data_IF_539549767984
#
_entry.id   IF_539549767984
#
_cell.length_a   1.000
_cell.length_b   1.000
_cell.length_c   1.000
_cell.angle_alpha   90.00
_cell.angle_beta   90.00
_cell.angle_gamma   90.00
#
_symmetry.space_group_name_H-M   'P 1'
#
loop_
_entity.id
_entity.type
_entity.pdbx_description
1 polymer ?
#
# COMPACT_ATOMS: atom_id res chain seq x y z
N UNK A 1 -13.44 18.28 12.08
CA UNK A 1 -12.46 17.04 12.95
C UNK A 1 -11.07 18.25 13.29
N UNK A 2 -10.20 19.02 12.24
CA UNK A 2 -8.78 19.37 12.38
C UNK A 2 -8.71 20.99 13.38
N UNK A 3 -9.73 21.76 12.93
CA UNK A 3 -10.10 23.05 13.62
C UNK A 3 -10.78 22.60 14.92
N UNK A 4 -11.25 21.83 15.32
CA UNK A 4 -12.05 21.21 16.30
C UNK A 4 -10.96 20.73 17.23
N UNK A 5 -10.37 19.50 16.77
CA UNK A 5 -9.15 19.07 17.16
C UNK A 5 -7.83 20.12 18.06
N UNK A 6 -8.02 21.33 17.06
CA UNK A 6 -7.03 22.48 17.74
C UNK A 6 -7.63 23.01 18.66
N UNK A 7 -9.03 23.10 18.54
CA UNK A 7 -9.92 23.98 19.25
C UNK A 7 -9.45 23.19 21.16
N UNK A 8 -9.97 21.90 20.84
CA UNK A 8 -9.45 20.74 22.21
C UNK A 8 -8.21 20.44 22.47
N UNK A 9 -7.38 21.26 22.00
CA UNK A 9 -5.87 20.95 22.37
C UNK A 9 -5.07 19.41 21.75
N UNK A 10 -5.87 18.43 21.38
CA UNK A 10 -5.32 17.68 20.77
C UNK A 10 -4.66 17.93 19.25
N UNK A 11 -4.67 18.83 18.77
CA UNK A 11 -3.77 19.17 17.66
C UNK A 11 -3.41 20.42 18.28
N UNK A 12 -2.31 20.87 17.58
CA UNK A 12 -1.24 22.16 17.76
C UNK A 12 -1.04 23.65 16.59
N UNK A 13 -0.50 24.31 16.83
CA UNK A 13 -0.22 24.92 15.90
C UNK A 13 1.44 25.25 15.66
N UNK A 14 1.81 25.03 14.65
CA UNK A 14 3.65 25.08 14.19
C UNK A 14 3.48 26.11 12.66
N UNK A 15 4.24 27.17 13.61
CA UNK A 15 4.87 28.07 12.26
C UNK A 15 3.72 28.12 11.33
N UNK A 16 2.38 27.92 12.01
CA UNK A 16 0.99 28.57 10.47
C UNK A 16 0.63 27.36 10.40
N UNK A 17 0.91 25.91 10.19
CA UNK A 17 0.56 25.00 10.15
C UNK A 17 -0.06 24.38 11.33
N UNK A 18 -0.84 23.45 11.27
CA UNK A 18 -1.64 22.72 11.87
C UNK A 18 -1.22 20.99 12.07
N UNK A 19 -0.73 20.19 13.26
CA UNK A 19 -0.88 19.00 13.16
C UNK A 19 -0.64 18.42 14.60
N UNK A 20 0.07 17.57 15.06
CA UNK A 20 -0.34 16.60 15.93
C UNK A 20 1.43 16.18 16.35
N UNK A 21 1.81 16.69 17.43
CA UNK A 21 3.35 16.63 18.15
C UNK A 21 2.66 15.01 18.46
N UNK A 22 3.72 13.98 18.19
CA UNK A 22 3.51 12.43 18.12
C UNK A 22 5.19 11.88 18.52
N UNK A 23 6.20 13.18 19.13
CA UNK A 23 7.32 12.85 19.80
C UNK A 23 7.22 11.58 21.00
N UNK A 24 6.29 11.72 21.90
CA UNK A 24 6.62 10.99 22.54
C UNK A 24 6.56 9.31 21.82
N UNK A 25 6.02 8.83 20.93
CA UNK A 25 5.72 7.78 20.28
C UNK A 25 6.95 7.77 19.33
N UNK A 26 7.87 8.33 19.37
CA UNK A 26 9.30 8.47 17.81
C UNK A 26 8.46 8.79 16.61
N UNK A 27 7.66 9.27 16.41
CA UNK A 27 6.76 9.78 15.13
C UNK A 27 6.92 10.71 14.85
N UNK A 28 7.32 12.05 15.28
CA UNK A 28 7.89 13.37 14.77
C UNK A 28 6.35 14.36 14.88
N UNK A 29 6.45 15.17 14.47
CA UNK A 29 5.01 15.73 14.20
C UNK A 29 4.43 15.94 13.14
N UNK A 30 3.31 15.16 13.17
CA UNK A 30 2.58 15.21 11.70
C UNK A 30 1.40 15.95 11.59
N UNK A 31 1.96 16.92 10.16
CA UNK A 31 1.32 17.62 9.76
C UNK A 31 -0.22 17.40 8.83
N UNK A 32 -1.05 17.83 9.66
CA UNK A 32 -3.02 17.80 8.90
C UNK A 32 -3.32 18.97 8.00
N UNK A 33 -2.92 20.18 8.19
CA UNK A 33 -3.64 21.69 7.22
C UNK A 33 -2.01 22.12 6.92
N UNK A 34 -1.32 22.61 6.11
CA UNK A 34 -1.03 23.86 5.76
C UNK A 34 -0.95 25.22 6.33
N UNK A 35 -0.12 25.89 6.33
CA UNK A 35 -0.70 27.43 7.08
C UNK A 35 -1.09 28.22 6.07
N UNK A 36 -1.37 27.69 5.06
CA UNK A 36 -2.10 28.64 3.84
C UNK A 36 -3.91 27.92 3.86
N UNK A 37 -4.29 27.26 5.08
CA UNK A 37 -5.21 25.82 5.27
C UNK A 37 -5.44 24.98 4.21
N UNK A 38 -4.45 24.64 3.58
CA UNK A 38 -4.76 23.35 2.72
C UNK A 38 -5.10 22.18 3.63
N UNK A 39 -5.15 20.90 3.04
CA UNK A 39 -5.66 19.72 4.02
C UNK A 39 -4.21 18.97 2.92
N UNK A 40 -4.13 17.92 3.35
CA UNK A 40 -2.70 17.32 3.03
C UNK A 40 -3.54 15.97 3.02
N UNK A 41 -2.48 14.45 2.65
CA UNK A 41 -3.22 13.56 2.65
C UNK A 41 -3.54 12.82 3.56
N UNK A 42 -2.47 13.16 4.66
CA UNK A 42 -2.82 13.08 6.33
C UNK A 42 -3.95 13.04 6.45
N UNK A 43 -4.80 14.37 6.57
CA UNK A 43 -6.23 14.59 6.96
C UNK A 43 -7.15 13.65 6.06
N UNK A 44 -6.90 13.48 5.08
CA UNK A 44 -7.74 12.89 3.57
C UNK A 44 -7.44 10.97 4.49
N UNK A 45 -6.82 10.46 4.85
CA UNK A 45 -6.40 9.08 5.45
C UNK A 45 -7.02 9.08 6.78
N UNK A 46 -6.75 10.21 7.77
CA UNK A 46 -7.85 9.82 8.91
C UNK A 46 -9.55 10.09 8.73
N UNK A 47 -9.49 11.34 7.74
CA UNK A 47 -11.30 10.85 7.62
C UNK A 47 -11.65 9.81 7.05
N UNK A 48 -10.77 9.24 6.24
CA UNK A 48 -11.08 8.05 5.32
C UNK A 48 -11.11 7.01 6.60
N UNK A 49 -10.27 6.50 7.16
CA UNK A 49 -10.10 5.96 8.40
C UNK A 49 -11.44 5.92 8.81
N UNK A 50 -11.74 6.62 9.63
CA UNK A 50 -13.13 6.70 10.00
C UNK A 50 -14.42 6.64 9.33
N UNK A 51 -14.57 6.60 8.12
CA UNK A 51 -15.62 6.83 7.21
C UNK A 51 -15.82 4.99 6.83
N UNK A 52 -14.76 4.60 6.62
CA UNK A 52 -14.65 2.92 6.54
C UNK A 52 -15.56 2.54 7.66
N UNK A 53 -15.25 2.73 8.90
CA UNK A 53 -15.58 1.74 9.89
C UNK A 53 -17.28 2.59 9.85
N UNK A 54 -17.65 3.52 9.63
CA UNK A 54 -18.92 4.45 9.93
C UNK A 54 -19.84 3.61 8.78
N UNK A 55 -19.01 3.48 7.46
CA UNK A 55 -20.00 3.13 6.40
C UNK A 55 -20.33 1.47 6.10
N UNK A 56 -18.77 0.95 6.72
CA UNK A 56 -19.15 -0.43 5.42
C UNK A 56 -18.98 -1.47 6.52
N UNK A 57 -19.32 -0.46 8.37
CA UNK A 57 -19.15 -1.50 9.67
C UNK A 57 -18.47 -2.74 9.91
N UNK A 58 -16.81 -2.37 9.34
CA UNK A 58 -15.71 -3.71 9.14
C UNK A 58 -15.23 -3.75 10.47
N UNK A 59 -14.98 -5.14 10.60
CA UNK A 59 -14.03 -5.38 11.88
C UNK A 59 -12.78 -5.17 11.98
N UNK A 60 -11.56 -4.96 10.41
CA UNK A 60 -10.46 -4.54 10.27
C UNK A 60 -10.07 -4.08 9.31
N UNK A 61 -9.40 -3.07 9.11
CA UNK A 61 -9.44 -2.25 8.03
C UNK A 61 -8.04 -2.55 7.84
N UNK A 62 -7.48 -2.68 6.29
CA UNK A 62 -5.96 -3.40 5.97
C UNK A 62 -5.63 -2.36 4.73
N UNK A 63 -4.42 -1.74 5.28
CA UNK A 63 -4.12 -0.92 4.42
C UNK A 63 -2.89 -1.24 3.56
N UNK A 64 -3.11 -1.82 2.42
CA UNK A 64 -1.88 -2.59 1.43
C UNK A 64 -1.43 -1.37 0.11
N UNK A 65 -0.11 -1.45 1.35
CA UNK A 65 0.33 0.62 0.43
C UNK A 65 2.25 0.00 0.77
N UNK A 66 2.94 0.80 -0.47
CA UNK A 66 4.31 0.28 -0.29
C UNK A 66 5.44 0.60 1.43
N UNK A 67 6.00 0.42 1.66
CA UNK A 67 6.97 0.23 2.56
C UNK A 67 7.28 1.53 3.03
N UNK A 68 7.49 2.57 2.23
CA UNK A 68 8.12 3.40 1.70
C UNK A 68 6.95 4.66 2.93
N UNK A 69 5.59 4.51 2.74
CA UNK A 69 4.87 4.58 3.84
C UNK A 69 4.48 4.40 4.97
N UNK A 70 5.36 3.49 5.56
CA UNK A 70 5.39 2.97 6.87
C UNK A 70 5.09 4.04 7.98
N UNK A 71 5.90 5.19 8.22
CA UNK A 71 6.12 6.10 9.06
C UNK A 71 4.32 7.01 8.73
N UNK A 72 4.34 6.77 7.52
CA UNK A 72 2.60 7.88 7.21
C UNK A 72 1.74 6.97 7.93
N UNK A 73 1.62 5.91 7.67
CA UNK A 73 0.67 4.63 8.30
C UNK A 73 0.46 4.69 9.87
N UNK A 74 2.02 4.88 10.60
CA UNK A 74 2.27 5.01 12.15
C UNK A 74 1.73 5.96 12.76
N UNK A 75 2.34 7.38 11.64
CA UNK A 75 1.74 8.44 12.25
C UNK A 75 -0.11 8.95 11.99
N UNK A 76 -0.60 8.09 11.27
CA UNK A 76 -2.58 8.07 11.05
C UNK A 76 -2.82 6.88 12.24
N UNK A 77 -2.13 6.16 12.48
CA UNK A 77 -3.17 5.21 13.38
C UNK A 77 -2.79 5.98 15.27
N UNK A 78 -1.75 6.26 15.10
CA UNK A 78 -1.24 7.42 16.39
C UNK A 78 -2.27 8.06 16.94
N UNK A 79 -2.50 9.38 16.09
CA UNK A 79 -3.21 10.28 15.37
C UNK A 79 -4.81 10.07 15.29
N UNK A 80 -5.56 8.90 15.26
CA UNK A 80 -6.73 8.35 15.52
C UNK A 80 -6.57 7.89 16.84
N UNK A 81 -5.61 7.39 17.89
CA UNK A 81 -5.23 6.93 18.87
C UNK A 81 -5.49 8.03 19.63
N UNK A 82 -4.85 8.98 19.60
CA UNK A 82 -5.34 10.82 19.87
C UNK A 82 -5.76 11.05 20.33
N UNK A 83 -6.49 11.05 19.25
CA UNK A 83 -8.54 11.41 19.10
C UNK A 83 -9.47 11.17 20.06
N UNK A 84 -8.99 9.39 20.60
CA UNK A 84 -9.54 8.57 21.06
C UNK A 84 -10.85 8.17 20.32
N UNK A 85 -10.23 7.53 18.89
CA UNK A 85 -10.89 6.78 18.02
C UNK A 85 -10.82 5.33 17.93
N UNK A 86 -11.92 4.42 18.45
CA UNK A 86 -11.81 2.92 19.59
C UNK A 86 -11.47 2.31 18.45
N UNK A 87 -11.53 2.72 17.02
CA UNK A 87 -11.16 1.49 15.69
C UNK A 87 -9.82 2.05 14.94
N UNK A 88 -9.24 2.53 15.78
CA UNK A 88 -7.64 3.12 15.91
C UNK A 88 -6.74 1.87 15.85
N UNK A 89 -7.48 0.63 16.88
CA UNK A 89 -6.28 -0.75 16.66
C UNK A 89 -6.65 -1.43 15.60
N UNK A 90 -7.72 -1.47 15.25
CA UNK A 90 -8.36 -2.16 13.96
C UNK A 90 -7.77 -1.87 12.67
N UNK A 91 -6.95 -0.87 12.30
CA UNK A 91 -6.30 -0.36 11.54
C UNK A 91 -4.85 -1.35 11.48
N UNK A 92 -4.71 -1.71 9.98
CA UNK A 92 -3.22 -2.35 9.92
C UNK A 92 -2.74 -1.61 9.12
N UNK A 93 -1.52 -1.57 8.78
CA UNK A 93 -1.00 -0.83 7.27
C UNK A 93 0.01 -2.69 7.27
N UNK A 94 -0.49 -3.21 5.82
CA UNK A 94 0.29 -4.51 5.17
C UNK A 94 1.40 -3.58 4.00
N UNK A 95 2.80 -3.09 4.48
CA UNK A 95 3.85 -3.18 4.02
C UNK A 95 3.98 -4.20 2.86
N UNK A 96 4.43 -3.63 1.71
CA UNK A 96 5.15 -4.44 0.71
C UNK A 96 6.28 -3.38 -0.49
N UNK A 97 7.39 -4.13 -0.55
CA UNK A 97 8.38 -3.66 -1.10
C UNK A 97 7.93 -3.46 -2.45
N UNK A 98 8.78 -2.30 -3.17
CA UNK A 98 8.59 -1.61 -4.63
C UNK A 98 9.08 -3.00 -5.23
N UNK A 99 8.26 -2.72 -6.63
CA UNK A 99 8.88 -3.92 -7.45
C UNK A 99 10.21 -3.03 -8.41
N UNK A 100 11.12 -3.52 -8.41
CA UNK A 100 12.11 -3.18 -9.23
C UNK A 100 12.75 -3.38 -10.50
N UNK A 101 12.69 -2.34 -11.27
CA UNK A 101 13.87 -3.21 -12.24
C UNK A 101 15.28 -3.32 -12.63
N UNK A 102 15.95 -4.02 -13.34
CA UNK A 102 17.34 -3.55 -13.24
C UNK A 102 17.69 -2.69 -13.47
N UNK A 103 16.75 -1.08 -14.46
CA UNK A 103 17.38 -0.20 -14.32
C UNK A 103 17.26 0.42 -13.73
N UNK A 104 16.36 0.19 -12.15
CA UNK A 104 16.13 1.06 -11.07
C UNK A 104 14.47 1.05 -11.30
N UNK A 105 14.21 1.97 -10.13
CA UNK A 105 12.68 1.88 -9.84
C UNK A 105 11.53 2.65 -11.23
N UNK A 106 10.72 1.93 -11.34
CA UNK A 106 9.24 2.16 -12.11
C UNK A 106 8.93 4.12 -11.87
N UNK A 107 9.08 4.80 -13.05
CA UNK A 107 8.36 6.19 -13.32
C UNK A 107 7.31 6.37 -14.48
N UNK A 108 6.46 6.77 -13.88
CA UNK A 108 5.17 6.65 -15.01
C UNK A 108 5.39 8.10 -15.76
N UNK A 109 6.10 8.91 -14.95
CA UNK A 109 6.70 10.03 -15.76
C UNK A 109 7.91 10.01 -16.64
N UNK A 110 8.46 9.20 -16.22
CA UNK A 110 9.78 8.90 -17.17
C UNK A 110 9.69 8.04 -18.23
N UNK A 111 8.21 7.55 -18.43
CA UNK A 111 8.02 6.48 -19.34
C UNK A 111 8.35 4.70 -19.14
N UNK A 112 9.78 4.77 -17.95
CA UNK A 112 9.75 3.30 -17.44
C UNK A 112 8.79 2.38 -16.86
N UNK A 113 7.99 2.08 -17.67
CA UNK A 113 7.18 1.09 -16.53
C UNK A 113 6.88 0.15 -17.25
N UNK A 114 7.13 -1.20 -16.76
CA UNK A 114 6.34 -2.41 -17.52
C UNK A 114 4.71 -2.41 -16.95
N UNK A 115 4.34 -2.93 -18.14
CA UNK A 115 2.92 -3.11 -17.96
C UNK A 115 2.33 -3.77 -17.12
N UNK A 116 1.04 -4.65 -16.27
CA UNK A 116 0.72 -6.03 -15.96
C UNK A 116 0.46 -6.78 -17.00
N UNK A 117 -0.24 -6.06 -18.42
CA UNK A 117 -0.72 -7.02 -19.60
C UNK A 117 0.53 -7.73 -20.25
N UNK A 118 1.41 -6.75 -20.67
CA UNK A 118 2.47 -6.78 -21.02
C UNK A 118 3.17 -8.05 -20.52
N UNK A 119 3.65 -7.87 -19.06
CA UNK A 119 4.33 -8.76 -18.27
C UNK A 119 3.39 -10.10 -18.22
N UNK A 120 2.10 -10.28 -18.05
CA UNK A 120 1.71 -11.09 -18.60
C UNK A 120 1.38 -11.97 -19.60
N UNK A 121 1.49 -11.27 -20.82
CA UNK A 121 2.10 -11.95 -21.77
C UNK A 121 2.81 -12.25 -22.51
N UNK A 122 4.29 -11.89 -21.73
CA UNK A 122 5.45 -12.46 -21.94
C UNK A 122 5.35 -13.73 -21.01
N UNK A 123 4.83 -13.89 -19.74
CA UNK A 123 5.03 -15.40 -18.92
C UNK A 123 4.04 -16.03 -19.91
N UNK A 124 3.35 -15.96 -20.33
CA UNK A 124 2.38 -16.90 -21.19
C UNK A 124 3.02 -17.17 -21.97
N UNK A 125 3.51 -16.30 -23.16
CA UNK A 125 4.29 -16.80 -24.26
C UNK A 125 5.67 -17.50 -23.80
N UNK A 126 6.32 -17.19 -22.92
CA UNK A 126 7.30 -18.50 -22.41
C UNK A 126 7.10 -19.67 -21.84
N UNK A 127 5.71 -19.95 -21.24
CA UNK A 127 4.97 -21.21 -20.83
C UNK A 127 4.60 -21.70 -22.29
N UNK A 128 4.02 -21.31 -23.14
CA UNK A 128 3.62 -21.74 -23.81
C UNK A 128 5.15 -22.15 -24.94
N UNK A 129 5.91 -21.72 -25.34
CA UNK A 129 7.31 -21.94 -26.29
C UNK A 129 7.83 -22.80 -25.55
N UNK A 130 8.24 -23.15 -23.85
CA UNK A 130 8.95 -23.45 -23.76
C UNK A 130 8.43 -24.75 -22.01
N UNK A 131 7.02 -24.77 -22.22
CA UNK A 131 6.67 -25.68 -21.23
C UNK A 131 6.01 -26.77 -21.62
N UNK A 132 5.11 -26.16 -22.52
CA UNK A 132 3.59 -26.52 -22.68
C UNK A 132 3.43 -26.89 -24.37
N UNK A 133 4.22 -26.96 -25.04
CA UNK A 133 4.79 -27.67 -26.60
C UNK A 133 5.25 -29.00 -26.93
N UNK A 134 6.33 -29.29 -25.74
CA UNK A 134 6.78 -30.62 -25.84
C UNK A 134 6.00 -31.23 -24.97
N UNK A 135 5.02 -31.29 -23.87
CA UNK A 135 4.44 -32.01 -23.03
C UNK A 135 2.89 -32.26 -23.07
N UNK A 136 2.37 -31.67 -24.22
CA UNK A 136 0.74 -31.60 -23.98
C UNK A 136 0.25 -31.71 -25.62
N UNK A 137 0.72 -32.76 -26.38
CA UNK A 137 0.51 -33.41 -27.39
C UNK A 137 -1.17 -33.84 -27.48
N UNK A 138 -1.94 -34.04 -26.67
CA UNK A 138 -3.14 -34.59 -26.19
C UNK A 138 -4.10 -33.72 -25.84
N UNK A 139 -3.87 -32.12 -25.74
CA UNK A 139 -4.30 -31.34 -25.33
C UNK A 139 -4.92 -29.82 -26.32
N UNK A 140 -6.51 -29.81 -26.42
CA UNK A 140 -6.54 -28.73 -27.72
C UNK A 140 -6.28 -27.96 -27.56
N UNK A 141 -5.88 -26.46 -28.55
CA UNK A 141 -5.57 -25.30 -28.17
C UNK A 141 -6.64 -24.37 -26.89
N UNK A 142 -7.55 -24.81 -27.00
CA UNK A 142 -8.16 -24.01 -25.84
C UNK A 142 -7.90 -24.11 -23.96
N UNK A 143 -7.59 -25.40 -24.11
CA UNK A 143 -6.46 -26.17 -22.90
C UNK A 143 -5.39 -25.18 -23.02
N UNK A 144 -4.69 -25.67 -23.69
CA UNK A 144 -3.35 -25.10 -23.66
C UNK A 144 -3.40 -23.20 -23.17
N UNK A 145 -4.20 -22.67 -24.28
CA UNK A 145 -4.34 -21.11 -24.05
C UNK A 145 -4.79 -21.07 -22.45
N UNK A 146 -5.72 -21.78 -22.09
CA UNK A 146 -6.60 -21.74 -20.74
C UNK A 146 -5.55 -21.93 -19.67
N UNK A 147 -4.60 -22.95 -19.94
CA UNK A 147 -3.32 -23.34 -19.12
C UNK A 147 -2.60 -22.48 -18.86
N UNK A 148 -1.93 -22.07 -19.77
CA UNK A 148 -0.69 -20.93 -19.74
C UNK A 148 -1.40 -19.68 -19.15
N UNK A 149 -2.50 -18.83 -19.04
CA UNK A 149 -2.80 -18.20 -18.48
C UNK A 149 -2.64 -18.30 -17.15
N UNK A 150 -3.31 -19.32 -16.61
CA UNK A 150 -3.13 -19.59 -14.94
C UNK A 150 -2.10 -19.85 -14.78
N UNK A 151 -0.87 -20.23 -15.13
CA UNK A 151 0.19 -20.46 -14.78
C UNK A 151 1.10 -19.33 -14.70
N UNK A 152 0.99 -18.25 -15.74
CA UNK A 152 1.36 -17.38 -16.22
C UNK A 152 1.08 -16.12 -15.03
N UNK A 153 -0.25 -15.94 -14.54
CA UNK A 153 -0.80 -15.74 -13.20
C UNK A 153 -0.50 -15.87 -12.18
N UNK A 154 -0.49 -17.42 -11.90
CA UNK A 154 -0.05 -18.45 -10.25
C UNK A 154 1.79 -17.83 -10.39
N UNK A 155 2.38 -18.03 -11.33
CA UNK A 155 3.75 -17.62 -11.06
C UNK A 155 4.42 -16.37 -11.08
N UNK A 156 3.45 -14.73 -11.32
CA UNK A 156 3.61 -13.82 -11.20
C UNK A 156 3.10 -13.50 -9.63
N UNK A 157 1.86 -14.22 -9.37
CA UNK A 157 1.11 -14.02 -7.94
C UNK A 157 2.08 -14.28 -6.53
N UNK A 158 2.69 -15.74 -7.12
CA UNK A 158 3.87 -16.18 -6.34
C UNK A 158 4.62 -15.64 -6.30
N UNK A 159 5.61 -15.05 -7.43
CA UNK A 159 6.90 -14.25 -7.26
C UNK A 159 6.66 -12.40 -6.49
N UNK A 160 5.64 -12.11 -6.73
CA UNK A 160 5.22 -10.83 -5.83
C UNK A 160 5.03 -11.25 -4.29
N UNK A 161 4.12 -11.90 -3.91
CA UNK A 161 4.07 -12.06 -3.06
C UNK A 161 5.19 -13.11 -1.75
N UNK A 162 6.11 -13.82 -2.37
CA UNK A 162 7.04 -14.29 -1.68
C UNK A 162 7.98 -13.46 -1.53
N UNK A 163 8.42 -12.85 -2.96
CA UNK A 163 9.41 -11.65 -2.26
C UNK A 163 9.14 -9.85 -1.49
N UNK A 164 7.82 -9.85 -2.32
CA UNK A 164 7.72 -8.06 -1.50
C UNK A 164 6.81 -8.11 -0.20
N UNK A 165 6.30 -9.57 0.27
CA UNK A 165 6.08 -9.27 1.74
C UNK A 165 7.01 -10.30 2.63
N UNK A 166 7.99 -11.05 2.47
CA UNK A 166 9.06 -11.73 3.11
C UNK A 166 9.89 -10.93 3.84
N UNK A 167 10.46 -9.42 2.16
CA UNK A 167 11.54 -9.14 2.47
C UNK A 167 11.11 -7.96 3.76
N UNK A 168 9.66 -7.57 3.94
CA UNK A 168 9.45 -6.73 5.08
C UNK A 168 9.15 -6.65 6.28
N UNK A 169 9.45 -8.02 6.96
CA UNK A 169 9.19 -9.21 7.91
C UNK A 169 10.44 -8.64 8.83
N UNK A 170 11.81 -8.79 7.94
CA UNK A 170 12.95 -9.09 8.82
C UNK A 170 13.65 -7.84 8.90
N UNK A 171 12.99 -6.54 8.02
CA UNK A 171 13.34 -4.95 7.88
C UNK A 171 13.24 -4.24 9.19
N UNK A 172 12.27 -4.86 9.84
CA UNK A 172 11.17 -4.44 10.85
C UNK A 172 11.85 -5.10 12.32
N UNK A 173 12.76 -5.45 12.53
CA UNK A 173 13.10 -6.20 13.60
C UNK A 173 14.74 -5.59 13.83
N UNK A 174 15.10 -4.72 12.96
CA UNK A 174 16.38 -4.31 13.53
C UNK A 174 16.16 -2.73 13.60
#
# INVERSE_FOLDING_TARGET
MVLEGEKNGTFIRSEGAIGIDLETENLGFFMLLKSDGNTLYSTKDLALARRKFDQFSVDRSVYVVGAEQTLHFKQVFATLNRMGYPQAERCYHLPYALVMLPSGKMSSREGNVILFSDMRKQMRDYILDGLLVEQNREWDEKEVEETSHRIALAAIKYGMLSHCLLYTSDAADE
#
